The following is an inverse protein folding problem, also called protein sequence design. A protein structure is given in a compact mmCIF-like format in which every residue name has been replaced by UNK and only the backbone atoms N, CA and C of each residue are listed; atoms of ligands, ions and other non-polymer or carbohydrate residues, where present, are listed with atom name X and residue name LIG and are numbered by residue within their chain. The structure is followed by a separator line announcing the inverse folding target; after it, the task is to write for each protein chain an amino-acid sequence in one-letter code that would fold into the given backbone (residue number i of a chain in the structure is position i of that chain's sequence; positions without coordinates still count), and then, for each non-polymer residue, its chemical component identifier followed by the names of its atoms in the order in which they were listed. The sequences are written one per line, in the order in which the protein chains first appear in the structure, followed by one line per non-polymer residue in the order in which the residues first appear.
data_IF_625833575589
#
_entry.id   IF_625833575589
#
_cell.length_a   1.000
_cell.length_b   1.000
_cell.length_c   1.000
_cell.angle_alpha   90.00
_cell.angle_beta   90.00
_cell.angle_gamma   90.00
#
_symmetry.space_group_name_H-M   'P 1'
#
loop_
_entity.id
_entity.type
_entity.pdbx_description
1 polymer ?
#
# COMPACT_ATOMS: atom_id res chain seq x y z
N UNK A 1 21.60 0.32 20.59
CA UNK A 1 21.23 0.40 22.48
C UNK A 1 21.10 1.71 22.57
N UNK A 2 20.64 3.12 21.68
CA UNK A 2 20.15 4.28 21.93
C UNK A 2 18.85 4.27 22.11
N UNK A 3 17.89 3.65 23.67
CA UNK A 3 16.78 3.46 24.11
C UNK A 3 16.50 4.47 24.64
N UNK A 4 17.32 5.41 25.37
CA UNK A 4 17.04 6.76 25.64
C UNK A 4 17.33 8.26 25.39
N UNK A 5 17.75 7.85 23.97
CA UNK A 5 18.44 9.05 23.07
C UNK A 5 17.19 10.10 22.51
N UNK A 6 16.82 10.92 22.52
CA UNK A 6 15.96 12.20 22.04
C UNK A 6 15.30 11.88 20.82
N UNK A 7 16.11 11.17 19.66
CA UNK A 7 15.85 10.52 18.62
C UNK A 7 14.83 9.51 18.50
N UNK A 8 15.15 8.46 19.37
CA UNK A 8 13.88 7.66 19.65
C UNK A 8 12.99 7.89 19.99
N UNK A 9 12.76 8.94 20.75
CA UNK A 9 11.26 9.70 21.75
C UNK A 9 10.61 10.68 20.08
N UNK A 10 11.33 11.20 19.61
CA UNK A 10 10.79 11.76 18.10
C UNK A 10 10.53 10.99 17.13
N UNK A 11 11.27 9.67 16.91
CA UNK A 11 10.41 8.69 16.25
C UNK A 11 9.12 7.86 16.95
N UNK A 12 9.17 7.93 18.20
CA UNK A 12 8.16 7.13 19.18
C UNK A 12 6.64 7.74 18.90
N UNK A 13 6.80 9.42 18.65
CA UNK A 13 5.23 9.99 18.71
C UNK A 13 4.97 10.09 16.86
N UNK A 14 6.08 9.42 16.14
CA UNK A 14 5.51 9.13 14.47
C UNK A 14 5.28 7.73 14.64
N UNK A 15 5.34 6.97 14.98
CA UNK A 15 4.28 5.52 15.29
C UNK A 15 3.37 5.93 16.01
N UNK A 16 3.69 6.20 16.96
CA UNK A 16 2.20 6.51 17.99
C UNK A 16 1.18 7.16 17.23
N UNK A 17 1.51 8.15 16.21
CA UNK A 17 0.71 8.97 15.27
C UNK A 17 0.32 8.10 14.40
N UNK A 18 1.04 7.40 13.03
CA UNK A 18 0.70 6.56 12.38
C UNK A 18 -0.05 4.87 13.10
N UNK A 19 0.04 4.72 14.21
CA UNK A 19 -0.81 4.12 15.08
C UNK A 19 -1.77 3.90 15.15
N UNK A 20 -2.60 5.18 15.50
CA UNK A 20 -4.21 5.54 15.70
C UNK A 20 -4.80 4.74 15.19
N UNK A 21 -4.87 4.06 13.57
CA UNK A 21 -5.62 3.58 12.76
C UNK A 21 -5.38 2.28 13.26
N UNK A 22 -4.26 1.59 13.74
CA UNK A 22 -4.40 0.06 13.81
C UNK A 22 -4.90 -0.63 14.46
N UNK A 23 -6.00 -1.17 14.62
CA UNK A 23 -7.01 -1.65 15.32
C UNK A 23 -7.91 -2.87 14.70
N UNK A 24 -7.93 -3.89 15.35
CA UNK A 24 -8.67 -5.06 14.87
C UNK A 24 -7.88 -6.63 15.51
N UNK A 25 -8.09 -7.76 14.73
CA UNK A 25 -7.62 -9.16 15.19
C UNK A 25 -7.10 -9.79 14.45
N UNK A 26 -5.62 -10.04 13.93
CA UNK A 26 -4.68 -11.21 13.32
C UNK A 26 -5.43 -12.56 13.58
N UNK A 27 -5.82 -13.58 12.81
CA UNK A 27 -6.06 -14.92 13.34
C UNK A 27 -4.77 -15.79 12.83
N UNK A 28 -4.47 -16.37 13.70
CA UNK A 28 -2.60 -16.96 13.61
C UNK A 28 -2.82 -17.99 13.40
N UNK A 29 -2.20 -18.64 12.93
CA UNK A 29 -1.95 -20.33 12.85
C UNK A 29 -0.67 -20.70 12.98
N UNK A 30 -0.11 -21.44 14.02
CA UNK A 30 1.12 -21.72 14.55
C UNK A 30 1.20 -23.26 13.99
N UNK A 31 2.76 -23.26 13.64
CA UNK A 31 2.74 -24.86 13.14
C UNK A 31 4.12 -24.91 12.53
N UNK A 32 5.09 -26.44 13.35
CA UNK A 32 6.55 -26.29 13.33
C UNK A 32 6.99 -25.50 13.19
N UNK A 33 7.27 -24.22 14.29
CA UNK A 33 8.21 -23.14 14.17
C UNK A 33 7.54 -21.89 13.22
N UNK A 34 6.05 -21.86 12.51
CA UNK A 34 6.16 -21.15 11.21
C UNK A 34 4.96 -20.41 12.06
N UNK A 35 4.56 -19.24 11.54
CA UNK A 35 3.52 -18.25 11.57
C UNK A 35 2.65 -17.79 10.61
N UNK A 36 1.22 -18.48 10.58
CA UNK A 36 0.25 -18.34 9.74
C UNK A 36 -0.65 -17.19 9.74
N UNK A 37 -0.48 -15.87 8.95
CA UNK A 37 -1.91 -15.19 8.87
C UNK A 37 -2.55 -16.30 8.13
N UNK A 38 -4.32 -16.24 8.87
CA UNK A 38 -5.48 -17.13 8.18
C UNK A 38 -6.72 -15.97 8.47
N UNK A 39 -6.23 -15.12 9.10
CA UNK A 39 -7.59 -14.18 8.78
C UNK A 39 -6.99 -12.53 9.33
N UNK A 40 -7.73 -11.61 8.99
CA UNK A 40 -7.94 -10.48 9.73
C UNK A 40 -9.53 -9.83 9.30
N UNK A 41 -9.77 -9.00 10.60
CA UNK A 41 -10.73 -8.15 10.99
C UNK A 41 -10.69 -7.10 11.58
N UNK A 42 -11.28 -5.65 10.98
CA UNK A 42 -11.23 -4.42 12.05
C UNK A 42 -12.34 -3.49 11.76
N UNK A 43 -12.48 -3.35 12.99
CA UNK A 43 -14.07 -2.26 12.51
C UNK A 43 -13.96 -1.48 11.73
N UNK A 44 -12.06 -0.50 11.61
CA UNK A 44 -12.37 0.64 10.88
C UNK A 44 -11.25 -0.06 9.40
N UNK A 45 -11.60 -1.22 8.85
CA UNK A 45 -10.65 -1.53 8.18
C UNK A 45 -10.82 -0.46 6.47
N UNK A 46 -9.53 -0.16 5.95
CA UNK A 46 -9.63 0.64 4.59
C UNK A 46 -10.44 -0.69 3.36
N UNK A 47 -10.26 -1.79 3.67
CA UNK A 47 -10.42 -3.14 2.76
C UNK A 47 -12.15 -2.74 2.75
N UNK A 48 -12.12 -2.62 1.41
CA UNK A 48 -13.97 -1.85 1.17
C UNK A 48 -14.81 -3.72 -0.10
N UNK A 49 -15.05 -4.35 0.92
CA UNK A 49 -15.93 -5.67 -0.45
C UNK A 49 -16.41 -5.20 -1.86
N UNK A 50 -17.15 -3.60 -1.94
CA UNK A 50 -17.71 -3.68 -2.55
C UNK A 50 -17.05 -3.10 -3.55
N UNK A 51 -16.06 -2.01 -3.60
CA UNK A 51 -14.66 -2.02 -4.43
C UNK A 51 -14.09 -2.82 -5.06
N UNK A 52 -14.06 -4.09 -4.66
CA UNK A 52 -13.11 -4.89 -5.00
C UNK A 52 -13.62 -6.16 -5.58
N UNK A 53 -14.76 -5.99 -5.78
CA UNK A 53 -15.45 -7.43 -6.12
C UNK A 53 -15.94 -7.43 -7.53
N UNK A 54 -15.76 -8.15 -8.08
CA UNK A 54 -16.12 -8.40 -9.61
C UNK A 54 -17.71 -8.50 -9.55
N UNK A 55 -18.49 -8.89 -9.28
CA UNK A 55 -19.73 -9.43 -9.42
C UNK A 55 -20.61 -8.70 -9.22
N UNK A 56 -20.35 -7.59 -8.13
CA UNK A 56 -21.25 -6.42 -7.78
C UNK A 56 -20.75 -5.34 -8.13
N UNK A 57 -21.30 -4.18 -9.30
CA UNK A 57 -20.94 -3.10 -9.59
C UNK A 57 -21.17 -1.74 -8.52
N UNK A 58 -20.05 -2.29 -7.80
CA UNK A 58 -20.14 -0.86 -6.67
C UNK A 58 -19.15 -0.01 -6.56
N UNK A 59 -19.13 1.23 -6.74
CA UNK A 59 -17.79 2.16 -6.07
C UNK A 59 -16.79 2.35 -7.15
N UNK A 60 -16.00 1.75 -8.38
CA UNK A 60 -15.02 2.16 -9.09
C UNK A 60 -15.50 2.45 -10.32
N UNK A 61 -14.89 3.07 -11.26
CA UNK A 61 -15.34 3.62 -12.73
C UNK A 61 -13.63 3.17 -13.12
N UNK A 62 -13.84 2.28 -13.97
CA UNK A 62 -12.97 1.41 -14.71
C UNK A 62 -11.99 2.31 -15.89
N UNK A 63 -12.93 3.05 -15.99
CA UNK A 63 -12.31 3.86 -16.88
C UNK A 63 -11.39 5.07 -16.66
N UNK A 64 -11.48 5.25 -15.23
CA UNK A 64 -10.21 6.00 -14.70
C UNK A 64 -8.93 5.40 -14.81
N UNK A 65 -8.79 4.03 -15.12
CA UNK A 65 -7.38 3.54 -14.73
C UNK A 65 -6.89 3.67 -15.89
N UNK A 66 -7.49 3.76 -16.81
CA UNK A 66 -6.67 4.38 -18.03
C UNK A 66 -6.06 5.33 -18.48
N UNK A 67 -6.92 6.85 -17.41
CA UNK A 67 -6.28 7.61 -17.71
C UNK A 67 -5.30 8.08 -16.10
N UNK A 68 -5.37 6.64 -15.31
CA UNK A 68 -4.08 7.04 -13.95
C UNK A 68 -2.78 6.15 -14.87
N UNK A 69 -3.20 5.39 -15.78
CA UNK A 69 -2.26 4.12 -16.28
C UNK A 69 -1.49 5.57 -17.39
N UNK A 70 -1.92 6.22 -17.90
CA UNK A 70 -1.33 7.29 -18.91
C UNK A 70 0.01 8.30 -18.41
N UNK A 71 -1.04 8.53 -17.36
CA UNK A 71 -0.38 9.87 -16.48
C UNK A 71 0.64 9.12 -15.47
N UNK A 72 0.95 8.44 -15.19
CA UNK A 72 2.31 7.55 -14.39
C UNK A 72 2.97 7.04 -14.92
N UNK A 73 2.55 6.60 -16.28
CA UNK A 73 3.20 6.28 -17.26
C UNK A 73 4.19 7.06 -18.14
N UNK A 74 3.80 8.41 -18.27
CA UNK A 74 4.11 9.53 -18.52
C UNK A 74 5.59 9.85 -18.72
N UNK A 75 6.07 9.74 -17.40
CA UNK A 75 7.72 9.91 -17.35
C UNK A 75 8.33 8.50 -17.73
N UNK A 76 8.06 7.44 -17.68
CA UNK A 76 8.39 6.40 -18.79
C UNK A 76 8.72 6.25 -20.30
N UNK A 77 7.59 6.99 -20.31
CA UNK A 77 7.56 7.02 -21.98
C UNK A 77 8.17 8.22 -22.51
N UNK A 78 8.57 9.35 -22.01
CA UNK A 78 9.30 10.22 -21.98
C UNK A 78 10.90 9.92 -21.80
N UNK A 79 11.25 9.31 -21.20
CA UNK A 79 12.48 8.37 -20.58
C UNK A 79 13.18 7.69 -21.99
N UNK A 80 12.32 7.01 -22.68
CA UNK A 80 12.24 5.69 -23.86
C UNK A 80 12.74 6.41 -24.99
N UNK A 81 11.77 7.52 -24.80
CA UNK A 81 11.75 8.87 -25.96
C UNK A 81 13.22 8.89 -26.44
N UNK A 82 13.82 9.81 -24.97
CA UNK A 82 15.14 10.43 -24.92
C UNK A 82 15.98 9.68 -25.08
N UNK A 83 15.71 8.22 -24.79
CA UNK A 83 16.73 7.44 -24.84
C UNK A 83 16.69 7.07 -26.56
N UNK A 84 15.73 6.19 -27.49
CA UNK A 84 15.62 6.00 -28.58
C UNK A 84 16.64 7.64 -29.60
N UNK A 85 16.27 8.79 -28.96
CA UNK A 85 16.90 10.03 -29.79
C UNK A 85 18.04 10.06 -29.70
N UNK A 86 18.75 9.81 -28.35
CA UNK A 86 20.16 9.30 -28.36
C UNK A 86 21.05 8.65 -28.95
N UNK A 87 20.48 7.39 -28.99
CA UNK A 87 20.89 5.89 -29.90
C UNK A 87 21.05 6.39 -31.35
N UNK A 88 20.59 7.48 -31.91
CA UNK A 88 19.85 7.74 -33.37
C UNK A 88 21.48 8.95 -34.18
N UNK A 89 22.58 9.18 -33.23
CA UNK A 89 23.69 10.18 -33.71
C UNK A 89 24.61 9.54 -33.14
#
# INVERSE_FOLDING_TARGET
GFWYAPEREALQAYFDHVGRAVTGVARLKLYKGNVYVVGRKAERSLYRKDLVSFDEAGGYHQKDAEGFIRIQALRLRVRALVEREGHGA
#
